data_IF_408610791744
#
_entry.id   IF_408610791744
#
_cell.length_a   1.000
_cell.length_b   1.000
_cell.length_c   1.000
_cell.angle_alpha   90.00
_cell.angle_beta   90.00
_cell.angle_gamma   90.00
#
_symmetry.space_group_name_H-M   'P 1'
#
loop_
_entity.id
_entity.type
_entity.pdbx_description
1 polymer ?
#
# COMPACT_ATOMS: atom_id res chain seq x y z
N UNK A 1 -20.95 18.13 -8.72
CA UNK A 1 -20.36 16.88 -9.70
C UNK A 1 -20.90 15.40 -8.60
N UNK A 2 -22.00 14.65 -8.93
CA UNK A 2 -22.30 13.56 -8.17
C UNK A 2 -20.92 12.98 -8.54
N UNK A 3 -19.94 12.27 -7.60
CA UNK A 3 -19.34 11.30 -7.81
C UNK A 3 -20.07 10.15 -7.17
N UNK A 4 -19.84 9.11 -8.67
CA UNK A 4 -20.75 7.91 -8.31
C UNK A 4 -19.57 6.91 -7.39
N UNK A 5 -20.09 6.03 -6.94
CA UNK A 5 -19.55 5.26 -5.74
C UNK A 5 -18.66 4.39 -6.48
N UNK A 6 -17.78 4.29 -5.70
CA UNK A 6 -16.42 3.00 -6.25
C UNK A 6 -16.68 1.85 -5.27
N UNK A 7 -16.18 1.51 -6.06
CA UNK A 7 -15.87 -0.05 -6.03
C UNK A 7 -14.58 -0.16 -5.25
N UNK A 8 -14.23 -0.22 -4.36
CA UNK A 8 -12.52 -0.47 -3.44
C UNK A 8 -12.21 -1.57 -3.01
N UNK A 9 -11.35 -2.56 -3.83
CA UNK A 9 -11.42 -3.85 -3.05
C UNK A 9 -9.85 -3.78 -2.71
N UNK A 10 -9.31 -4.31 -1.36
CA UNK A 10 -7.79 -4.69 -1.26
C UNK A 10 -7.94 -5.94 -1.16
N UNK A 11 -6.76 -6.29 -1.84
CA UNK A 11 -6.26 -7.80 -1.77
C UNK A 11 -5.35 -7.99 -0.30
N UNK A 12 -5.80 -8.71 0.65
CA UNK A 12 -4.77 -9.00 1.42
C UNK A 12 -5.87 -8.15 2.89
N UNK A 13 -6.39 -9.78 3.55
CA UNK A 13 -6.63 -9.27 5.03
C UNK A 13 -6.00 -8.93 6.04
N UNK A 14 -4.65 -8.91 6.24
CA UNK A 14 -3.72 -8.63 7.10
C UNK A 14 -3.42 -7.69 7.56
N UNK A 15 -2.54 -6.73 8.92
CA UNK A 15 -2.47 -5.60 9.12
C UNK A 15 -2.77 -4.19 8.51
N UNK A 16 -1.80 -4.56 7.60
CA UNK A 16 -2.18 -3.17 7.12
C UNK A 16 -3.41 -3.01 5.98
N UNK A 17 -3.64 -4.04 4.73
CA UNK A 17 -4.33 -4.62 4.31
C UNK A 17 -6.11 -4.12 5.07
N UNK A 18 -6.15 -4.32 6.58
CA UNK A 18 -7.58 -4.51 6.78
C UNK A 18 -7.46 -2.50 7.39
N UNK A 19 -6.28 -2.19 7.79
CA UNK A 19 -5.77 -0.43 8.65
C UNK A 19 -6.70 0.17 7.29
N UNK A 20 -6.17 -0.15 6.10
CA UNK A 20 -6.18 0.76 5.07
C UNK A 20 -7.78 0.46 4.56
N UNK A 21 -8.28 -0.26 4.58
CA UNK A 21 -9.80 -0.88 4.32
C UNK A 21 -10.75 -0.13 5.01
N UNK A 22 -10.33 0.17 6.31
CA UNK A 22 -10.74 0.69 7.47
C UNK A 22 -10.54 1.80 7.22
N UNK A 23 -9.97 2.53 6.65
CA UNK A 23 -9.77 4.12 6.77
C UNK A 23 -10.52 4.45 5.47
N UNK A 24 -10.40 4.05 4.61
CA UNK A 24 -11.13 4.22 3.07
C UNK A 24 -12.65 3.51 2.96
N UNK A 25 -13.30 3.07 4.26
CA UNK A 25 -14.71 2.94 4.79
C UNK A 25 -15.04 4.22 5.11
N UNK A 26 -14.36 4.98 5.71
CA UNK A 26 -14.97 6.02 6.32
C UNK A 26 -15.28 6.73 5.02
N UNK A 27 -14.89 7.34 3.87
CA UNK A 27 -15.42 7.57 2.54
C UNK A 27 -16.82 7.36 2.26
N UNK A 28 -18.10 7.57 2.88
CA UNK A 28 -19.61 6.96 2.36
C UNK A 28 -19.57 6.86 0.47
N UNK A 29 -18.74 7.44 -0.05
CA UNK A 29 -18.38 7.69 -1.73
C UNK A 29 -18.16 6.32 -2.13
N UNK A 30 -17.29 5.07 -1.20
CA UNK A 30 -16.83 3.93 -1.20
C UNK A 30 -17.48 2.95 -1.00
N UNK A 31 -17.49 1.92 -1.64
CA UNK A 31 -17.93 0.47 -1.04
C UNK A 31 -16.58 -0.23 -1.04
N UNK A 32 -16.14 -0.66 0.30
CA UNK A 32 -14.67 -1.19 0.40
C UNK A 32 -14.98 -2.45 0.88
N UNK A 33 -14.24 -3.47 0.03
CA UNK A 33 -14.36 -4.56 0.31
C UNK A 33 -12.88 -5.32 0.34
N UNK A 34 -12.74 -5.87 1.70
CA UNK A 34 -11.17 -6.90 1.77
C UNK A 34 -11.33 -7.99 1.30
N UNK A 35 -10.43 -8.49 0.58
CA UNK A 35 -10.14 -9.55 -0.25
C UNK A 35 -9.36 -10.28 0.52
N UNK A 36 -10.40 -11.83 1.31
CA UNK A 36 -9.36 -12.42 2.21
C UNK A 36 -9.48 -13.91 1.51
N UNK A 37 -8.72 -14.92 2.83
CA UNK A 37 -8.36 -15.99 1.77
C UNK A 37 -9.33 -17.28 2.81
N UNK A 38 -9.74 -16.41 3.73
CA UNK A 38 -10.58 -17.70 4.61
C UNK A 38 -12.07 -16.94 5.01
N UNK A 39 -12.91 -18.25 5.12
CA UNK A 39 -14.63 -17.96 4.79
C UNK A 39 -15.14 -17.04 6.28
N UNK A 40 -13.58 -18.11 7.20
CA UNK A 40 -13.77 -17.11 8.83
C UNK A 40 -13.67 -16.27 9.19
N UNK A 41 -12.61 -15.49 8.28
CA UNK A 41 -12.23 -14.38 8.64
C UNK A 41 -12.94 -13.52 7.95
N UNK A 42 -13.68 -13.80 6.67
CA UNK A 42 -14.78 -13.19 6.23
C UNK A 42 -15.86 -12.80 6.83
N UNK A 43 -16.53 -14.13 7.79
CA UNK A 43 -17.72 -13.69 8.74
C UNK A 43 -17.72 -13.31 9.85
N UNK A 44 -16.17 -13.05 10.35
CA UNK A 44 -15.47 -12.34 11.35
C UNK A 44 -15.71 -10.95 10.88
N UNK A 45 -15.12 -10.50 9.66
CA UNK A 45 -15.79 -8.59 9.61
C UNK A 45 -17.05 -8.73 9.15
N UNK A 46 -17.02 -9.63 8.47
CA UNK A 46 -18.84 -8.90 8.19
C UNK A 46 -19.87 -9.05 9.24
N UNK A 47 -19.75 -10.04 10.15
CA UNK A 47 -20.88 -10.25 11.07
C UNK A 47 -20.49 -9.52 12.23
N UNK A 48 -19.08 -9.45 12.52
CA UNK A 48 -18.48 -8.64 14.14
C UNK A 48 -17.61 -7.71 13.89
N UNK A 49 -17.54 -7.14 13.07
CA UNK A 49 -16.79 -6.19 12.28
C UNK A 49 -15.54 -6.12 13.31
N UNK A 50 -14.81 -7.60 13.03
CA UNK A 50 -13.38 -7.30 13.90
C UNK A 50 -12.25 -7.97 12.93
N UNK A 51 -11.51 -8.12 13.41
CA UNK A 51 -9.83 -8.63 12.96
C UNK A 51 -8.80 -9.07 14.06
N UNK A 52 -9.65 -9.65 14.81
CA UNK A 52 -9.14 -10.48 15.94
C UNK A 52 -7.31 -10.55 16.00
N UNK A 53 -7.34 -11.90 15.04
CA UNK A 53 -5.90 -11.52 14.81
C UNK A 53 -4.89 -10.54 14.45
N UNK A 54 -5.31 -9.83 13.98
CA UNK A 54 -4.43 -8.62 13.81
C UNK A 54 -4.73 -7.43 14.51
N UNK A 55 -5.90 -7.09 14.89
CA UNK A 55 -6.42 -6.12 15.68
C UNK A 55 -7.00 -6.66 16.69
N UNK A 56 -6.94 -7.41 18.23
CA UNK A 56 -7.94 -8.00 18.87
C UNK A 56 -8.68 -7.02 19.78
N UNK A 57 -8.36 -5.55 19.71
CA UNK A 57 -9.59 -4.80 20.54
C UNK A 57 -9.87 -3.94 19.72
N UNK A 58 -9.68 -4.03 18.67
CA UNK A 58 -10.33 -3.17 17.45
C UNK A 58 -11.74 -3.23 17.12
N UNK A 59 -13.01 -2.45 17.29
CA UNK A 59 -13.67 -2.47 16.05
C UNK A 59 -13.79 -1.63 14.80
N UNK A 60 -13.94 -2.52 14.09
CA UNK A 60 -13.77 -2.19 12.19
C UNK A 60 -14.63 -1.06 11.76
N UNK A 61 -15.00 -0.11 11.00
CA UNK A 61 -15.24 0.59 10.29
C UNK A 61 -16.59 -0.42 9.78
N UNK A 62 -17.82 -0.51 9.83
CA UNK A 62 -19.38 -1.29 10.04
C UNK A 62 -19.93 -1.22 8.10
N UNK A 63 -19.02 -0.04 7.37
CA UNK A 63 -19.62 0.17 6.34
C UNK A 63 -18.20 -0.79 5.13
N UNK A 64 -17.05 -1.41 6.30
CA UNK A 64 -16.11 -1.89 5.35
C UNK A 64 -16.79 -3.83 5.84
N UNK A 65 -16.38 -4.44 4.31
CA UNK A 65 -16.61 -5.75 4.19
C UNK A 65 -15.72 -6.49 3.33
N UNK A 66 -15.88 -7.95 3.64
CA UNK A 66 -14.70 -8.88 3.08
C UNK A 66 -15.68 -10.10 2.44
N UNK A 67 -14.69 -10.50 1.54
CA UNK A 67 -15.33 -11.58 0.29
C UNK A 67 -13.64 -12.45 0.24
N UNK A 68 -14.02 -14.00 0.25
CA UNK A 68 -13.28 -14.99 0.15
C UNK A 68 -13.25 -15.43 -1.59
N UNK A 69 -14.35 -15.08 -1.82
CA UNK A 69 -14.72 -15.76 -3.53
C UNK A 69 -13.93 -14.06 -4.53
N UNK A 70 -13.02 -14.99 -4.77
CA UNK A 70 -11.83 -14.05 -5.79
C UNK A 70 -12.59 -13.50 -7.70
N UNK A 71 -14.15 -14.31 -7.92
CA UNK A 71 -14.65 -13.76 -9.07
C UNK A 71 -15.32 -12.56 -8.85
N UNK A 72 -15.79 -12.20 -7.30
CA UNK A 72 -16.08 -10.35 -7.25
C UNK A 72 -15.17 -9.67 -7.35
N UNK A 73 -13.75 -9.95 -7.31
CA UNK A 73 -13.02 -8.71 -8.41
C UNK A 73 -12.99 -8.18 -9.40
N UNK A 74 -14.22 -9.05 -10.24
CA UNK A 74 -14.63 -8.70 -11.39
C UNK A 74 -15.44 -7.10 -10.95
N UNK A 75 -16.06 -6.84 -9.96
CA UNK A 75 -17.02 -5.72 -9.58
C UNK A 75 -15.64 -4.41 -9.24
N UNK A 76 -14.55 -4.54 -9.18
CA UNK A 76 -13.58 -3.32 -8.14
C UNK A 76 -13.34 -2.94 -9.62
N UNK A 77 -13.78 -1.11 -8.89
CA UNK A 77 -13.44 -0.12 -9.90
C UNK A 77 -11.45 0.47 -9.48
N UNK A 78 -11.02 -0.04 -8.28
CA UNK A 78 -9.69 0.16 -7.66
C UNK A 78 -9.33 -1.04 -6.98
N UNK A 79 -7.98 -1.88 -7.27
CA UNK A 79 -7.82 -2.88 -6.80
C UNK A 79 -6.78 -2.31 -5.44
N UNK A 80 -6.52 -2.31 -4.20
CA UNK A 80 -4.97 -1.90 -3.37
C UNK A 80 -4.56 -3.62 -3.37
N UNK A 81 -3.22 -3.31 -3.39
CA UNK A 81 -2.44 -4.79 -3.35
C UNK A 81 -2.01 -4.84 -2.35
N UNK A 82 -1.92 -5.14 -0.78
CA UNK A 82 -1.45 -5.45 0.25
C UNK A 82 -1.14 -6.59 0.63
N UNK A 83 0.25 -7.49 -0.07
CA UNK A 83 0.10 -8.67 0.27
C UNK A 83 1.20 -8.77 0.07
N UNK A 84 2.32 -9.47 1.06
CA UNK A 84 3.76 -10.28 1.41
C UNK A 84 4.34 -10.33 0.30
N UNK A 85 5.40 -9.43 0.03
CA UNK A 85 6.40 -10.00 -2.09
C UNK A 85 6.42 -11.50 -2.33
N UNK A 86 6.97 -12.07 -0.82
CA UNK A 86 7.16 -13.36 -1.35
C UNK A 86 5.75 -14.27 -1.78
N UNK A 87 4.80 -13.72 -1.93
CA UNK A 87 3.34 -14.40 -2.13
C UNK A 87 2.54 -13.72 -3.10
N UNK A 88 2.91 -12.63 -3.52
CA UNK A 88 2.78 -11.47 -4.72
C UNK A 88 2.22 -11.86 -6.01
N UNK A 89 3.54 -12.66 -6.31
CA UNK A 89 3.31 -13.39 -7.73
C UNK A 89 2.14 -15.10 -7.51
N UNK A 90 2.22 -15.90 -6.55
CA UNK A 90 1.16 -16.93 -6.92
C UNK A 90 -0.58 -16.33 -6.90
N UNK A 91 -0.59 -15.17 -5.75
CA UNK A 91 -1.78 -14.72 -5.73
C UNK A 91 -2.49 -13.80 -6.59
N UNK A 92 -1.37 -13.18 -7.42
CA UNK A 92 -1.93 -11.88 -8.60
C UNK A 92 -2.31 -12.97 -9.70
N UNK A 93 -1.22 -14.09 -9.86
CA UNK A 93 -1.62 -15.23 -11.05
C UNK A 93 -3.05 -15.92 -10.54
N UNK A 94 -3.11 -16.39 -9.54
CA UNK A 94 -4.80 -16.37 -9.82
C UNK A 94 -5.63 -15.45 -9.40
N UNK A 95 -5.81 -14.20 -9.10
CA UNK A 95 -6.42 -12.88 -9.30
C UNK A 95 -6.71 -12.35 -11.04
N UNK A 96 -6.18 -12.27 -11.35
CA UNK A 96 -5.81 -11.69 -12.48
C UNK A 96 -6.85 -12.22 -13.82
N UNK A 97 -7.59 -13.16 -13.92
CA UNK A 97 -8.29 -13.57 -15.11
C UNK A 97 -9.56 -13.07 -14.36
N UNK A 98 -9.84 -12.40 -12.98
CA UNK A 98 -11.16 -11.71 -12.66
C UNK A 98 -11.31 -10.79 -12.63
N UNK A 99 -10.00 -9.74 -13.04
CA UNK A 99 -9.58 -8.58 -12.50
C UNK A 99 -10.58 -7.58 -14.03
N UNK A 100 -11.13 -6.90 -13.77
CA UNK A 100 -11.59 -6.13 -15.05
C UNK A 100 -10.14 -5.25 -15.79
N UNK A 101 -10.41 -4.84 -17.34
CA UNK A 101 -9.23 -4.04 -17.92
C UNK A 101 -9.46 -2.77 -17.27
N UNK A 102 -10.33 -2.42 -16.66
CA UNK A 102 -10.14 -0.93 -16.31
C UNK A 102 -10.39 -0.48 -14.88
N UNK A 103 -9.97 -1.66 -14.21
CA UNK A 103 -9.56 -1.29 -12.55
C UNK A 103 -8.17 -0.75 -12.60
N UNK A 104 -8.00 0.35 -11.52
CA UNK A 104 -6.73 0.75 -11.44
C UNK A 104 -6.04 0.13 -10.06
N UNK A 105 -5.20 -0.30 -10.39
CA UNK A 105 -4.27 -1.52 -9.76
C UNK A 105 -3.31 -0.20 -8.73
N UNK A 106 -3.37 -0.38 -7.27
CA UNK A 106 -2.51 0.43 -6.35
C UNK A 106 -1.64 -0.73 -5.56
N UNK A 107 0.08 -0.52 -5.80
CA UNK A 107 0.47 -1.31 -4.97
C UNK A 107 0.97 -1.05 -3.81
N UNK A 108 0.82 -1.52 -2.52
CA UNK A 108 0.82 -0.93 -1.30
C UNK A 108 1.88 -1.94 -0.58
N UNK A 109 2.27 -2.82 -1.38
CA UNK A 109 3.54 -4.53 -1.37
C UNK A 109 4.72 -3.90 -1.20
N UNK A 110 5.45 -3.85 -0.02
CA UNK A 110 6.82 -3.38 0.21
C UNK A 110 7.61 -4.93 -0.34
N UNK A 111 9.15 -4.11 -1.03
CA UNK A 111 9.75 -5.23 -0.99
C UNK A 111 10.21 -5.02 -2.73
N UNK A 112 11.41 -6.07 -3.02
CA UNK A 112 11.62 -6.42 -4.59
C UNK A 112 10.57 -7.68 -5.08
N UNK A 113 10.25 -7.70 -6.24
CA UNK A 113 9.90 -9.00 -6.72
C UNK A 113 11.53 -10.15 -7.65
N UNK A 114 12.09 -9.41 -8.01
CA UNK A 114 13.36 -10.31 -8.38
C UNK A 114 14.50 -9.25 -8.51
N UNK A 115 15.32 -9.74 -8.41
CA UNK A 115 16.81 -8.87 -8.94
C UNK A 115 16.70 -8.27 -10.06
N UNK A 116 17.10 -6.85 -9.54
CA UNK A 116 16.37 -5.81 -11.09
C UNK A 116 15.14 -5.48 -11.19
N UNK A 117 14.08 -6.07 -10.55
CA UNK A 117 12.35 -5.82 -11.24
C UNK A 117 11.70 -5.44 -9.90
N UNK A 118 11.17 -4.32 -10.46
CA UNK A 118 10.21 -3.73 -9.06
C UNK A 118 8.72 -4.81 -9.08
N UNK A 119 8.10 -4.42 -7.81
CA UNK A 119 6.68 -5.57 -8.00
C UNK A 119 6.03 -4.94 -9.08
N UNK A 120 5.96 -3.46 -9.39
CA UNK A 120 5.07 -3.04 -10.43
C UNK A 120 5.24 -3.11 -11.79
N UNK A 121 7.00 -3.86 -11.69
CA UNK A 121 7.51 -4.00 -13.29
C UNK A 121 6.77 -5.82 -13.46
N UNK A 122 6.75 -6.36 -12.33
CA UNK A 122 5.68 -8.06 -12.15
C UNK A 122 4.33 -7.62 -12.85
N UNK A 123 3.81 -6.55 -12.14
CA UNK A 123 2.82 -6.23 -12.17
C UNK A 123 1.96 -5.84 -13.38
N UNK A 124 2.63 -4.86 -14.33
CA UNK A 124 2.74 -4.62 -15.77
C UNK A 124 2.61 -5.52 -16.31
N UNK A 125 3.74 -6.48 -16.13
CA UNK A 125 3.86 -7.99 -17.09
C UNK A 125 2.43 -8.84 -16.98
N UNK A 126 1.92 -8.64 -15.71
CA UNK A 126 0.67 -9.85 -15.50
C UNK A 126 -0.42 -8.91 -16.11
N UNK A 127 -0.82 -7.72 -15.73
CA UNK A 127 -2.11 -7.21 -15.60
C UNK A 127 -1.89 -6.46 -16.53
N UNK A 128 -1.35 -6.38 -17.72
CA UNK A 128 -0.28 -5.51 -19.07
C UNK A 128 -1.73 -4.53 -19.55
N UNK A 129 -3.20 -5.26 -18.92
CA UNK A 129 -4.53 -3.91 -19.80
C UNK A 129 -4.64 -3.38 -18.81
N UNK A 130 -3.76 -3.21 -17.58
CA UNK A 130 -4.54 -2.32 -16.21
C UNK A 130 -3.35 -1.18 -16.22
N UNK A 131 -4.20 0.08 -15.66
CA UNK A 131 -2.67 0.91 -15.16
C UNK A 131 -2.72 0.57 -13.86
N UNK A 132 -1.32 0.67 -13.29
CA UNK A 132 -0.14 0.50 -12.65
C UNK A 132 0.04 1.60 -11.59
N UNK A 133 -0.40 1.88 -10.48
CA UNK A 133 0.08 2.99 -9.90
C UNK A 133 0.89 2.29 -8.43
N UNK A 134 1.76 2.88 -7.70
CA UNK A 134 2.50 2.61 -6.64
C UNK A 134 1.77 3.68 -5.55
N UNK A 135 1.98 3.27 -4.23
CA UNK A 135 1.29 4.18 -2.61
C UNK A 135 1.90 3.83 -1.70
N UNK A 136 3.02 4.75 -1.04
CA UNK A 136 4.18 4.30 -0.26
C UNK A 136 4.34 5.18 0.66
N UNK A 137 4.74 5.11 1.94
CA UNK A 137 4.79 5.98 2.86
C UNK A 137 5.10 5.21 4.30
N UNK A 138 5.70 6.30 5.14
CA UNK A 138 6.24 6.25 6.07
C UNK A 138 5.11 5.71 7.42
N UNK A 139 4.05 4.60 7.12
CA UNK A 139 2.86 4.17 7.82
C UNK A 139 3.18 2.92 8.18
N UNK A 140 2.56 3.05 9.45
CA UNK A 140 2.36 1.86 10.31
C UNK A 140 0.58 1.12 10.73
N UNK A 141 0.26 0.02 10.51
CA UNK A 141 -0.95 -0.10 10.55
C UNK A 141 -1.48 -0.29 11.65
N UNK A 142 -0.69 0.26 12.55
CA UNK A 142 -1.12 0.10 13.90
C UNK A 142 -2.13 1.59 14.65
N UNK A 143 -1.00 2.50 13.34
CA UNK A 143 -1.43 4.45 13.43
C UNK A 143 -2.11 4.26 12.57
N UNK A 144 -2.51 3.83 11.56
CA UNK A 144 -3.58 3.61 10.47
C UNK A 144 -5.27 3.61 11.49
N UNK A 145 -5.27 2.74 11.87
CA UNK A 145 -6.14 1.84 12.77
C UNK A 145 -6.73 2.53 13.93
N UNK A 146 -6.03 3.25 14.16
CA UNK A 146 -6.25 4.10 15.27
C UNK A 146 -6.69 6.17 14.90
N UNK A 147 -6.92 5.63 13.41
CA UNK A 147 -6.95 7.17 12.64
C UNK A 147 -5.88 8.22 12.83
N UNK A 148 -4.75 7.74 12.94
CA UNK A 148 -3.55 8.48 12.95
C UNK A 148 -3.29 9.48 11.80
N UNK A 149 -3.26 10.48 11.70
CA UNK A 149 -2.92 10.79 10.28
C UNK A 149 -1.39 10.31 10.04
N UNK A 150 -1.96 10.01 8.00
CA UNK A 150 -0.46 9.05 7.78
C UNK A 150 -0.29 9.68 6.31
N UNK A 151 0.99 9.65 5.71
CA UNK A 151 1.35 10.51 4.64
C UNK A 151 1.63 9.43 3.47
N UNK A 152 1.43 9.35 2.43
CA UNK A 152 2.02 8.45 1.02
C UNK A 152 2.39 9.22 -0.24
N UNK A 153 3.15 8.80 -0.48
CA UNK A 153 3.65 9.02 -2.33
C UNK A 153 3.07 8.22 -2.85
N UNK A 154 2.29 8.87 -3.77
CA UNK A 154 1.91 7.82 -5.03
C UNK A 154 3.10 8.35 -5.86
N UNK A 155 3.25 6.89 -6.61
CA UNK A 155 4.39 6.61 -8.17
C UNK A 155 2.65 6.64 -9.09
N UNK A 156 3.01 7.46 -10.19
CA UNK A 156 1.42 7.41 -11.13
C UNK A 156 2.45 8.18 -12.69
N UNK A 157 1.19 7.90 -13.59
CA UNK A 157 1.65 8.23 -14.48
C UNK A 157 0.76 9.83 -15.28
N UNK A 158 -0.11 10.05 -14.64
CA UNK A 158 -1.05 10.66 -14.82
C UNK A 158 -1.61 11.96 -13.80
N UNK A 159 -2.00 12.97 -13.78
CA UNK A 159 -2.93 13.62 -13.04
C UNK A 159 -4.34 13.01 -12.38
N UNK A 160 -4.78 12.51 -13.90
CA UNK A 160 -6.19 11.61 -13.84
C UNK A 160 -6.16 10.17 -12.73
N UNK A 161 -4.95 10.26 -12.79
CA UNK A 161 -5.13 8.82 -11.49
C UNK A 161 -4.71 9.05 -9.75
N UNK A 162 -4.11 10.56 -10.34
CA UNK A 162 -4.41 11.67 -8.95
C UNK A 162 -5.41 11.87 -8.30
N UNK A 163 -6.52 12.11 -9.18
CA UNK A 163 -7.71 13.00 -9.16
C UNK A 163 -8.71 11.57 -8.73
N UNK A 164 -8.04 10.45 -8.79
CA UNK A 164 -9.26 9.11 -8.76
C UNK A 164 -8.63 8.49 -7.17
N UNK A 165 -7.81 9.18 -6.72
CA UNK A 165 -7.11 8.30 -5.31
C UNK A 165 -7.24 9.10 -4.78
N UNK A 166 -7.07 10.61 -4.46
CA UNK A 166 -7.64 12.04 -3.96
C UNK A 166 -9.05 12.03 -3.72
N UNK A 167 -10.17 11.11 -4.58
CA UNK A 167 -11.63 11.09 -4.50
C UNK A 167 -11.74 10.11 -3.92
N UNK A 168 -11.07 8.87 -3.19
CA UNK A 168 -11.10 7.76 -2.55
C UNK A 168 -10.98 8.04 -1.53
N UNK A 169 -9.58 8.68 -1.02
CA UNK A 169 -9.25 9.33 0.43
C UNK A 169 -10.06 10.13 0.88
N UNK A 170 -10.44 10.86 0.81
CA UNK A 170 -11.53 11.88 0.77
C UNK A 170 -12.37 11.69 2.44
N UNK A 171 -12.16 12.50 3.21
CA UNK A 171 -12.75 12.27 4.76
C UNK A 171 -12.30 10.83 4.99
N UNK A 172 -10.68 10.77 5.11
CA UNK A 172 -9.64 9.80 5.81
C UNK A 172 -8.91 11.13 6.51
N UNK A 173 -7.71 10.10 7.18
CA UNK A 173 -6.89 10.90 7.79
C UNK A 173 -5.64 10.82 6.50
N UNK A 174 -5.48 10.08 5.68
CA UNK A 174 -4.48 9.66 4.75
C UNK A 174 -4.49 11.09 4.18
N UNK A 175 -3.15 11.34 3.80
CA UNK A 175 -2.70 13.11 2.74
C UNK A 175 -1.99 11.48 2.00
N UNK A 176 -1.71 12.56 0.38
CA UNK A 176 -1.03 11.82 -0.37
C UNK A 176 -0.13 12.95 -1.20
N UNK A 177 1.21 12.86 -1.46
CA UNK A 177 1.79 13.74 -2.37
C UNK A 177 2.23 12.76 -3.62
N UNK A 178 2.19 13.13 -4.99
CA UNK A 178 2.90 12.16 -5.90
C UNK A 178 3.70 12.92 -6.78
N UNK A 179 4.36 12.08 -7.34
CA UNK A 179 5.22 11.61 -8.60
C UNK A 179 5.20 11.41 -9.18
N UNK A 180 6.29 11.26 -11.12
CA UNK A 180 5.90 10.47 -11.88
C UNK A 180 6.96 9.40 -12.00
N UNK A 181 8.17 9.27 -11.06
CA UNK A 181 9.01 8.07 -10.69
C UNK A 181 8.73 7.35 -9.98
N UNK A 182 7.66 5.96 -10.50
CA UNK A 182 7.07 5.12 -9.90
C UNK A 182 7.99 4.36 -9.39
N UNK A 183 9.36 4.07 -9.98
CA UNK A 183 9.94 3.41 -9.81
C UNK A 183 11.38 3.88 -8.64
N UNK A 184 11.46 5.26 -8.32
CA UNK A 184 12.17 5.61 -7.23
C UNK A 184 11.38 5.34 -6.15
N UNK A 185 9.73 5.64 -5.87
CA UNK A 185 8.92 5.43 -5.28
C UNK A 185 8.76 3.48 -4.23
N UNK A 186 9.26 3.04 -5.70
CA UNK A 186 9.44 1.68 -5.23
C UNK A 186 10.81 1.33 -4.39
N UNK A 187 11.57 2.09 -4.92
CA UNK A 187 13.14 1.59 -4.21
C UNK A 187 13.33 1.91 -3.39
N UNK A 188 12.49 2.92 -3.16
CA UNK A 188 12.70 4.18 -1.77
C UNK A 188 12.15 3.50 -0.66
N UNK A 189 10.92 2.77 -0.59
CA UNK A 189 9.96 1.81 0.44
C UNK A 189 10.91 0.69 1.06
N UNK A 190 11.72 -0.29 0.08
CA UNK A 190 12.73 -0.82 0.33
C UNK A 190 13.70 -0.15 1.03
N UNK A 191 14.75 0.37 0.95
CA UNK A 191 15.99 1.31 1.50
C UNK A 191 15.44 1.57 2.38
N UNK A 192 14.89 2.53 2.83
CA UNK A 192 14.14 3.05 3.99
C UNK A 192 13.73 2.11 5.11
N UNK A 193 13.64 0.75 4.67
CA UNK A 193 13.28 -0.36 5.81
C UNK A 193 14.44 -0.93 6.06
N UNK A 194 15.65 -0.72 5.23
CA UNK A 194 17.44 -1.59 5.70
C UNK A 194 17.78 -0.65 6.46
N UNK A 195 17.60 0.49 6.29
CA UNK A 195 18.19 1.75 7.18
C UNK A 195 17.51 1.79 8.50
N UNK A 196 16.32 1.77 8.46
CA UNK A 196 15.66 1.47 9.43
C UNK A 196 16.25 0.48 10.98
N UNK A 197 16.50 -0.99 10.17
CA UNK A 197 17.08 -1.67 10.75
C UNK A 197 18.13 -1.35 11.38
N UNK A 198 18.84 -0.69 10.78
CA UNK A 198 21.23 -0.52 11.07
C UNK A 198 20.65 0.33 11.58
N UNK A 199 19.92 1.77 11.95
CA UNK A 199 19.56 2.53 12.74
C UNK A 199 19.05 2.14 14.17
N UNK A 200 18.20 0.73 14.07
CA UNK A 200 17.04 0.58 15.26
C UNK A 200 18.80 -0.34 16.38
N UNK A 201 19.56 -1.44 15.50
CA UNK A 201 20.73 -1.60 16.07
C UNK A 201 21.67 -0.74 16.34
N UNK A 202 21.80 0.40 16.11
CA UNK A 202 23.27 1.55 16.43
C UNK A 202 22.72 1.97 17.96
N UNK A 203 21.39 2.29 17.92
CA UNK A 203 20.55 2.67 18.66
C UNK A 203 20.75 1.80 20.35
N UNK A 204 20.08 0.57 19.69
CA UNK A 204 19.86 -0.27 21.18
C UNK A 204 21.40 -0.68 21.38
N UNK A 205 22.81 -0.22 20.99
CA UNK A 205 24.12 -0.73 20.92
C UNK A 205 24.85 0.63 21.50
N UNK A 206 24.23 1.52 21.42
CA UNK A 206 24.77 3.01 21.42
C UNK A 206 24.32 4.05 22.23
N UNK A 207 23.08 4.21 21.65
CA UNK A 207 22.41 5.15 22.59
C UNK A 207 22.82 6.56 22.57
N UNK A 208 23.52 7.00 21.56
CA UNK A 208 24.28 8.27 21.57
C UNK A 208 22.96 9.20 20.27
N UNK A 209 22.90 9.89 20.09
CA UNK A 209 22.12 11.08 19.88
C UNK A 209 23.06 11.39 18.10
N UNK A 210 24.15 11.62 18.73
CA UNK A 210 25.42 12.07 17.75
C UNK A 210 25.41 10.41 16.72
N UNK A 211 25.50 9.44 17.20
CA UNK A 211 25.29 8.47 16.33
C UNK A 211 24.29 7.95 15.17
N UNK A 212 23.34 7.96 15.92
CA UNK A 212 22.16 8.06 15.69
C UNK A 212 21.92 9.25 13.70
N UNK A 213 22.36 10.12 14.30
CA UNK A 213 22.02 11.75 13.39
C UNK A 213 23.32 11.40 12.37
N UNK A 214 24.60 10.88 12.78
CA UNK A 214 25.64 10.25 11.51
C UNK A 214 25.31 9.39 10.63
N UNK A 215 24.49 8.55 11.31
CA UNK A 215 24.11 7.48 10.53
C UNK A 215 22.86 7.82 9.74
N UNK A 216 22.04 8.67 9.97
CA UNK A 216 21.21 8.73 9.18
C UNK A 216 21.44 9.97 7.81
N UNK A 217 22.57 10.45 8.16
CA UNK A 217 22.84 11.52 7.34
C UNK A 217 23.86 11.02 5.97
N UNK A 218 24.55 9.94 6.20
CA UNK A 218 24.92 9.18 5.73
C UNK A 218 24.04 8.01 4.81
N UNK A 219 23.08 7.37 5.33
CA UNK A 219 22.15 6.71 4.53
C UNK A 219 21.39 7.54 3.94
N UNK A 220 20.90 9.05 4.15
CA UNK A 220 20.52 9.70 2.87
C UNK A 220 21.99 9.82 1.52
N UNK A 221 23.10 9.99 1.74
CA UNK A 221 23.94 10.33 0.64
C UNK A 221 23.96 9.02 0.14
N UNK A 222 23.75 7.63 0.89
CA UNK A 222 23.70 5.97 0.18
C UNK A 222 22.89 6.09 -0.83
N UNK A 223 21.45 6.15 0.05
CA UNK A 223 20.26 5.97 -0.69
C UNK A 223 20.05 6.81 -1.90
N UNK A 224 20.53 8.21 -2.13
CA UNK A 224 20.76 8.63 -3.19
C UNK A 224 21.73 8.20 -4.28
N UNK A 225 22.56 7.95 -4.14
CA UNK A 225 23.93 7.13 -4.99
C UNK A 225 22.93 5.89 -5.30
N UNK A 226 22.49 4.94 -4.25
CA UNK A 226 21.70 3.77 -4.63
C UNK A 226 20.05 3.94 -5.75
N UNK A 227 19.58 4.88 -5.26
CA UNK A 227 18.49 5.52 -6.40
C UNK A 227 18.67 5.99 -7.54
N UNK A 228 19.60 6.62 -7.45
CA UNK A 228 20.15 7.29 -9.19
C UNK A 228 20.99 5.94 -10.31
N UNK A 229 21.43 5.08 -9.48
CA UNK A 229 22.14 3.94 -10.17
C UNK A 229 20.83 2.82 -10.21
N UNK A 230 20.08 2.68 -9.64
CA UNK A 230 18.99 1.64 -9.74
C UNK A 230 18.10 2.76 -10.51
N UNK A 231 17.82 3.96 -11.46
CA UNK A 231 17.09 4.28 -12.28
C UNK A 231 15.68 5.27 -12.02
N UNK A 232 15.87 5.28 -10.25
CA UNK A 232 14.94 6.19 -9.65
C UNK A 232 15.65 7.78 -9.93
N UNK A 233 15.07 9.21 -9.21
CA UNK A 233 15.14 10.32 -9.63
C UNK A 233 15.48 10.77 -8.09
N UNK A 234 16.28 11.89 -8.04
CA UNK A 234 16.88 12.29 -6.49
C UNK A 234 15.56 13.23 -5.71
N UNK A 235 14.63 13.43 -6.63
CA UNK A 235 13.95 14.81 -5.92
C UNK A 235 12.77 14.10 -5.20
N UNK A 236 12.40 12.16 -5.88
CA UNK A 236 11.45 11.25 -5.21
C UNK A 236 12.32 11.07 -3.66
N UNK A 237 13.33 11.78 -3.19
CA UNK A 237 13.82 11.00 -1.86
C UNK A 237 13.02 11.95 -0.78
N UNK A 238 12.87 13.17 -1.26
CA UNK A 238 12.29 14.15 0.09
C UNK A 238 10.54 13.67 0.03
N UNK A 239 10.33 12.80 -1.20
CA UNK A 239 8.90 12.60 -1.05
C UNK A 239 8.37 11.03 -0.26
N UNK A 240 9.02 10.83 0.07
CA UNK A 240 8.80 9.13 -0.13
C UNK A 240 9.46 9.07 1.21
#
# INVERSE_FOLDING_TARGET
VFTSMKNVYILGGGSFGTAIGNQLASNKNNKVVLFVRSEIQEKEINESHSNKKYFPNKTLNPSLSATSKVSDLSNADLIFISIPSKKIKKVIKNCAPFIKKEALIINLSKGVYKEGETIVDFLTTVLANNSIITMKGPTFSSELINNSHSIFTLGLDSKSQYQIIDSVIKNTNIHIDYTTDIKGVELLSVLKNIYAIIIGIVDAKHNSPNTRFMILTKSFSEIKILLNTLGGREDTLFLA
#
